data_IF_049611097352
#
_entry.id   IF_049611097352
#
_cell.length_a   1.000
_cell.length_b   1.000
_cell.length_c   1.000
_cell.angle_alpha   90.00
_cell.angle_beta   90.00
_cell.angle_gamma   90.00
#
_symmetry.space_group_name_H-M   'P 1'
#
loop_
_entity.id
_entity.type
_entity.pdbx_description
1 polymer ?
#
# COMPACT_ATOMS: atom_id res chain seq x y z
N UNK A 1 13.59 29.51 -18.55
CA UNK A 1 13.16 29.39 -16.86
C UNK A 1 12.08 28.46 -16.81
N UNK A 2 11.56 27.11 -17.66
CA UNK A 2 10.39 26.07 -17.37
C UNK A 2 9.88 25.57 -16.53
N UNK A 3 9.01 26.20 -16.06
CA UNK A 3 8.00 26.29 -14.63
C UNK A 3 7.75 24.51 -14.34
N UNK A 4 8.49 24.20 -13.38
CA UNK A 4 8.56 22.67 -12.62
C UNK A 4 7.11 22.81 -11.73
N UNK A 5 6.06 23.49 -11.56
CA UNK A 5 5.08 23.65 -10.98
C UNK A 5 4.03 22.68 -11.21
N UNK A 6 3.84 21.62 -12.21
CA UNK A 6 3.09 21.45 -12.29
C UNK A 6 2.73 20.07 -11.83
N UNK A 7 3.87 19.32 -11.11
CA UNK A 7 4.05 18.01 -11.20
C UNK A 7 3.82 17.55 -9.61
N UNK A 8 4.02 18.55 -9.08
CA UNK A 8 4.23 18.33 -7.22
C UNK A 8 3.01 18.41 -6.59
N UNK A 9 1.91 18.25 -7.54
CA UNK A 9 0.40 18.34 -7.24
C UNK A 9 -0.33 17.26 -7.16
N UNK A 10 0.01 16.35 -7.91
CA UNK A 10 -0.62 15.05 -7.73
C UNK A 10 -0.90 14.57 -6.43
N UNK A 11 -2.26 13.73 -6.37
CA UNK A 11 -2.56 12.47 -5.07
C UNK A 11 -1.65 11.14 -5.45
N UNK A 12 -0.88 10.89 -4.95
CA UNK A 12 -0.43 9.55 -5.45
C UNK A 12 0.04 8.87 -4.06
N UNK A 13 -0.30 7.01 -4.39
CA UNK A 13 0.13 6.22 -3.38
C UNK A 13 1.07 5.19 -4.05
N UNK A 14 1.89 4.65 -3.32
CA UNK A 14 2.37 3.25 -3.39
C UNK A 14 2.14 2.41 -2.90
N UNK A 15 1.84 0.94 -3.43
CA UNK A 15 2.14 -0.22 -2.40
C UNK A 15 2.63 -1.29 -3.26
N UNK A 16 2.31 -2.34 -2.23
CA UNK A 16 3.02 -3.86 -2.26
C UNK A 16 4.08 -3.76 -1.79
N UNK A 17 4.69 -5.16 -1.47
CA UNK A 17 5.73 -6.18 -0.88
C UNK A 17 7.56 -5.21 -0.98
N UNK A 18 7.46 -4.27 0.64
CA UNK A 18 8.11 -3.82 0.62
C UNK A 18 9.39 -4.57 1.75
N UNK A 19 9.22 -5.98 1.82
CA UNK A 19 10.41 -7.00 2.47
C UNK A 19 10.98 -6.37 3.74
N UNK A 20 9.97 -5.22 4.23
CA UNK A 20 10.62 -4.41 5.37
C UNK A 20 9.40 -3.98 6.71
N UNK A 21 9.59 -3.84 7.58
CA UNK A 21 8.83 -4.03 9.05
C UNK A 21 9.27 -2.46 9.41
N UNK A 22 8.08 -1.60 10.05
CA UNK A 22 8.05 -0.36 10.80
C UNK A 22 8.34 -0.34 12.22
N UNK A 23 7.77 -1.50 12.60
CA UNK A 23 7.86 -1.83 14.31
C UNK A 23 8.01 -3.30 14.30
N UNK A 24 8.48 -3.73 15.50
CA UNK A 24 8.87 -5.12 16.39
C UNK A 24 7.44 -5.88 16.20
N UNK A 25 6.22 -5.37 16.57
CA UNK A 25 4.84 -6.37 16.59
C UNK A 25 4.38 -6.50 15.31
N UNK A 26 4.89 -5.95 14.20
CA UNK A 26 4.31 -6.37 13.08
C UNK A 26 5.18 -7.74 12.30
N UNK A 27 6.30 -8.37 13.51
CA UNK A 27 6.70 -9.78 13.55
C UNK A 27 6.01 -10.80 14.34
N UNK A 28 5.62 -11.93 13.86
CA UNK A 28 5.19 -12.91 15.31
C UNK A 28 5.81 -13.34 15.07
N UNK A 29 6.85 -14.35 16.28
CA UNK A 29 7.43 -15.54 15.79
C UNK A 29 9.04 -14.83 14.94
N UNK A 30 9.66 -16.06 15.60
CA UNK A 30 11.07 -16.02 14.62
C UNK A 30 12.21 -15.30 14.91
N UNK A 31 13.09 -15.10 14.56
CA UNK A 31 14.20 -13.86 14.68
C UNK A 31 13.49 -12.53 14.55
N UNK A 32 14.37 -11.71 15.74
CA UNK A 32 14.08 -10.33 15.96
C UNK A 32 14.48 -9.68 14.46
N UNK A 33 13.31 -8.61 14.08
CA UNK A 33 14.13 -7.77 12.90
C UNK A 33 15.40 -6.76 13.53
N UNK A 34 16.23 -6.35 12.63
CA UNK A 34 17.14 -5.73 13.16
C UNK A 34 16.30 -4.10 13.29
N UNK A 35 16.82 -3.07 14.70
CA UNK A 35 16.24 -2.13 14.91
C UNK A 35 16.99 -0.67 13.89
N UNK A 36 18.08 -1.45 13.30
CA UNK A 36 18.77 -0.86 12.36
C UNK A 36 18.23 -0.62 10.88
N UNK A 37 17.56 -1.38 10.69
CA UNK A 37 16.99 -1.63 9.54
C UNK A 37 15.29 -1.14 8.91
N UNK A 38 14.51 -1.22 10.55
CA UNK A 38 13.69 -0.56 10.65
C UNK A 38 13.52 1.10 10.44
N UNK A 39 15.04 1.24 11.21
CA UNK A 39 15.05 2.58 11.37
C UNK A 39 15.14 3.37 10.14
N UNK A 40 15.83 2.57 9.67
CA UNK A 40 16.16 3.14 7.81
C UNK A 40 15.01 3.20 6.87
N UNK A 41 14.05 2.10 7.45
CA UNK A 41 12.73 2.19 6.60
C UNK A 41 11.80 3.24 7.07
N UNK A 42 12.01 3.34 7.97
CA UNK A 42 10.88 4.50 9.04
C UNK A 42 11.52 5.94 8.53
N UNK A 43 13.25 6.04 7.83
CA UNK A 43 13.17 7.58 7.53
C UNK A 43 13.56 7.51 6.17
N UNK A 44 12.92 6.28 5.64
CA UNK A 44 12.76 6.41 3.91
C UNK A 44 11.40 7.24 3.92
N UNK A 45 10.66 6.37 4.62
CA UNK A 45 8.83 6.52 4.30
C UNK A 45 9.00 8.46 5.12
N UNK A 46 9.52 8.61 6.03
CA UNK A 46 9.67 9.77 6.64
C UNK A 46 9.71 10.97 5.53
N UNK A 47 11.04 11.01 4.81
CA UNK A 47 11.77 11.82 3.80
C UNK A 47 11.14 11.81 2.48
N UNK A 48 10.18 10.78 2.30
CA UNK A 48 8.93 10.67 0.68
C UNK A 48 7.57 11.35 1.80
N UNK A 49 7.63 11.71 2.74
CA UNK A 49 6.61 12.46 3.40
C UNK A 49 4.95 11.90 2.98
N UNK A 50 5.52 10.10 3.16
CA UNK A 50 4.39 9.38 3.34
C UNK A 50 3.56 8.67 4.83
N UNK A 51 2.69 8.43 4.05
CA UNK A 51 1.55 8.08 5.39
C UNK A 51 1.28 6.59 5.19
N UNK A 52 1.44 5.52 6.21
CA UNK A 52 0.85 4.24 6.20
C UNK A 52 -0.65 4.56 5.99
N UNK A 53 -0.94 3.61 5.09
CA UNK A 53 -2.79 3.82 4.92
C UNK A 53 -3.44 2.81 5.52
N UNK A 54 -2.47 2.40 6.30
CA UNK A 54 -3.51 1.22 7.56
C UNK A 54 -3.56 -0.01 6.90
N UNK A 55 -4.44 -1.24 6.87
CA UNK A 55 -4.59 -2.35 7.11
C UNK A 55 -6.30 -2.30 7.51
N UNK A 56 -7.47 -3.56 6.92
CA UNK A 56 -8.88 -3.82 7.56
C UNK A 56 -8.39 -5.45 7.21
N UNK A 57 -8.55 -6.30 8.61
CA UNK A 57 -8.29 -7.96 8.11
C UNK A 57 -7.25 -7.97 9.19
N UNK A 58 -6.32 -9.01 8.67
CA UNK A 58 -5.40 -9.72 8.98
C UNK A 58 -4.14 -8.30 8.76
N UNK A 59 -3.61 -8.54 10.29
CA UNK A 59 -1.96 -7.65 10.45
C UNK A 59 -1.10 -8.32 9.45
N UNK A 60 -0.90 -9.54 9.15
CA UNK A 60 0.05 -10.09 8.56
C UNK A 60 -0.51 -10.60 7.26
N UNK A 61 0.28 -10.14 6.32
CA UNK A 61 0.70 -10.30 5.38
C UNK A 61 1.42 -11.37 4.48
N UNK A 62 2.38 -11.67 5.02
CA UNK A 62 3.75 -13.10 4.89
C UNK A 62 3.01 -13.51 5.96
N UNK A 63 2.87 -15.28 5.14
CA UNK A 63 3.43 -15.92 6.80
C UNK A 63 3.44 -17.47 5.84
N UNK A 64 5.12 -18.19 6.81
CA UNK A 64 5.40 -19.64 6.68
C UNK A 64 4.51 -20.25 7.91
N UNK A 65 5.12 -21.43 8.34
CA UNK A 65 4.96 -22.43 9.02
C UNK A 65 5.14 -22.16 10.54
N UNK A 66 5.95 -21.06 10.55
CA UNK A 66 6.29 -20.06 11.86
C UNK A 66 6.29 -18.82 12.22
N UNK A 67 5.78 -18.66 10.85
CA UNK A 67 6.60 -17.03 11.13
C UNK A 67 5.44 -16.26 10.27
N UNK A 68 4.79 -15.50 11.06
CA UNK A 68 3.91 -14.69 10.40
C UNK A 68 4.30 -12.77 10.42
N UNK A 69 4.11 -11.97 9.37
CA UNK A 69 4.97 -10.76 8.91
C UNK A 69 3.85 -10.21 8.01
N UNK A 70 3.79 -9.08 8.91
CA UNK A 70 3.53 -7.68 7.47
C UNK A 70 4.45 -6.88 6.57
N UNK A 71 4.80 -7.60 5.43
CA UNK A 71 5.69 -7.26 4.84
C UNK A 71 4.87 -6.19 3.33
N UNK A 72 3.76 -6.41 2.70
CA UNK A 72 2.76 -5.81 1.98
C UNK A 72 2.02 -4.58 2.62
N UNK A 73 2.36 -3.53 2.02
CA UNK A 73 1.96 -2.16 2.94
C UNK A 73 1.70 -1.08 1.40
N UNK A 74 0.41 -0.42 1.75
CA UNK A 74 0.23 0.83 0.95
C UNK A 74 0.42 2.17 1.49
N UNK A 75 1.24 2.81 1.49
CA UNK A 75 1.49 4.56 1.64
C UNK A 75 0.98 5.37 0.70
N UNK A 76 0.54 6.70 0.93
CA UNK A 76 0.11 7.39 0.24
C UNK A 76 0.64 9.13 0.42
N UNK A 77 0.73 10.02 -0.37
CA UNK A 77 0.82 11.35 0.31
C UNK A 77 -0.06 11.84 1.25
N UNK A 78 0.13 12.98 1.85
CA UNK A 78 -0.94 13.62 2.62
C UNK A 78 -2.05 14.06 2.07
N UNK A 79 -2.02 14.84 0.04
CA UNK A 79 -2.87 15.08 -0.23
C UNK A 79 -3.64 13.67 -1.18
N UNK A 80 -2.87 12.93 -1.36
CA UNK A 80 -4.32 11.71 -1.61
C UNK A 80 -5.15 10.98 -0.39
N UNK A 81 -4.61 11.50 1.09
CA UNK A 81 -5.62 11.34 2.25
C UNK A 81 -6.59 13.00 2.17
N UNK A 82 -6.32 13.67 1.64
CA UNK A 82 -7.38 14.55 1.41
C UNK A 82 -8.14 14.25 0.53
N UNK A 83 -7.67 13.84 -0.52
CA UNK A 83 -8.82 13.50 -1.76
C UNK A 83 -9.92 12.52 -1.65
N UNK A 84 -9.18 10.98 -1.12
CA UNK A 84 -8.84 9.84 -0.99
C UNK A 84 -9.68 9.32 0.58
N UNK A 85 -9.96 10.21 1.45
CA UNK A 85 -10.21 9.50 3.00
C UNK A 85 -10.74 8.47 3.36
N UNK A 86 -11.43 7.84 2.69
CA UNK A 86 -12.08 6.65 2.68
C UNK A 86 -11.46 5.49 2.35
N UNK A 87 -10.25 5.67 1.52
CA UNK A 87 -9.09 5.00 1.14
C UNK A 87 -9.55 3.92 2.27
N UNK A 88 -9.68 2.38 1.99
CA UNK A 88 -9.20 1.30 2.27
C UNK A 88 -8.29 0.02 1.89
N UNK A 89 -7.62 -0.50 3.03
CA UNK A 89 -6.36 -1.45 2.28
C UNK A 89 -6.95 -2.64 3.24
N UNK A 90 -7.74 -3.59 2.01
CA UNK A 90 -8.25 -4.78 2.68
C UNK A 90 -7.18 -6.06 2.60
N UNK A 91 -6.66 -6.94 3.85
CA UNK A 91 -6.01 -8.03 3.37
C UNK A 91 -6.73 -8.62 3.24
N UNK A 92 -6.69 -9.77 1.83
CA UNK A 92 -7.77 -10.85 1.76
C UNK A 92 -6.92 -12.23 2.47
N UNK A 93 -7.68 -12.92 2.37
CA UNK A 93 -7.32 -14.59 3.31
C UNK A 93 -6.37 -14.82 1.74
N UNK A 94 -5.76 -15.35 2.84
CA UNK A 94 -4.34 -15.78 1.90
C UNK A 94 -4.84 -17.46 1.47
N UNK A 95 -4.25 -17.43 0.11
CA UNK A 95 -4.61 -18.43 -1.07
C UNK A 95 -3.70 -19.39 -1.17
N UNK A 96 -2.69 -19.95 -2.27
CA UNK A 96 -1.71 -20.92 -2.45
C UNK A 96 -0.78 -19.91 -2.36
N UNK A 97 -0.16 -19.12 -2.29
CA UNK A 97 0.46 -17.69 -1.80
C UNK A 97 1.22 -17.94 -0.62
N UNK A 98 2.12 -17.93 0.01
CA UNK A 98 2.97 -16.84 1.37
C UNK A 98 2.42 -15.60 1.55
N UNK A 99 2.07 -14.82 0.81
CA UNK A 99 2.00 -13.75 0.63
C UNK A 99 0.30 -13.66 0.66
N UNK A 100 -0.05 -12.62 1.39
CA UNK A 100 -1.93 -12.50 1.16
C UNK A 100 -1.86 -11.27 0.72
N UNK A 101 -3.14 -10.99 -0.76
CA UNK A 101 -3.68 -10.42 -1.38
C UNK A 101 -3.74 -9.16 -0.25
N UNK A 102 -3.51 -7.61 -1.29
CA UNK A 102 -4.01 -6.70 -0.93
C UNK A 102 -4.94 -5.92 -1.79
N UNK A 103 -6.24 -5.60 -1.12
CA UNK A 103 -7.33 -4.87 -2.37
C UNK A 103 -6.78 -3.25 -1.74
N UNK A 104 -7.08 -2.27 -2.08
CA UNK A 104 -7.42 -0.87 -2.38
C UNK A 104 -8.64 -0.81 -2.64
N UNK A 105 -9.10 -0.29 -1.45
CA UNK A 105 -10.63 0.34 -2.02
C UNK A 105 -10.56 1.65 -2.21
N UNK A 106 -11.34 2.77 -3.09
CA UNK A 106 -11.36 3.93 -3.21
C UNK A 106 -13.40 3.59 -2.99
N UNK A 107 -13.59 5.17 -1.88
CA UNK A 107 -14.78 5.20 -2.14
C UNK A 107 -14.53 6.78 -2.71
N UNK A 108 -15.43 6.69 -4.34
CA UNK A 108 -15.55 7.89 -4.84
C UNK A 108 -16.86 8.72 -4.99
N UNK A 109 -16.74 9.87 -4.56
CA UNK A 109 -18.18 11.37 -4.73
C UNK A 109 -17.78 11.53 -6.05
N UNK A 110 -18.54 12.92 -6.10
CA UNK A 110 -18.41 13.07 -7.36
C UNK A 110 -17.07 14.52 -7.73
N UNK A 111 -16.61 14.82 -7.04
CA UNK A 111 -15.61 15.52 -6.72
C UNK A 111 -13.86 14.70 -6.58
N UNK A 112 -14.12 13.57 -6.23
CA UNK A 112 -13.33 12.56 -6.48
C UNK A 112 -13.23 11.85 -7.45
N UNK A 113 -14.33 11.65 -8.35
CA UNK A 113 -14.22 11.65 -9.85
C UNK A 113 -13.38 12.08 -10.50
N UNK A 114 -12.79 13.31 -10.51
CA UNK A 114 -11.88 13.81 -11.37
C UNK A 114 -10.27 13.68 -10.90
N UNK A 115 -10.20 13.36 -9.64
CA UNK A 115 -8.99 12.72 -9.00
C UNK A 115 -8.84 11.46 -9.47
N UNK A 116 -9.55 10.82 -9.78
CA UNK A 116 -9.08 9.31 -9.66
C UNK A 116 -8.82 9.19 -11.47
N UNK A 117 -8.85 10.17 -11.89
CA UNK A 117 -8.26 9.68 -13.84
C UNK A 117 -6.97 10.51 -13.35
N UNK A 118 -6.55 10.98 -12.35
CA UNK A 118 -5.12 12.02 -12.24
C UNK A 118 -4.49 11.82 -11.19
N UNK A 119 -4.69 10.86 -10.10
CA UNK A 119 -3.89 10.40 -9.10
C UNK A 119 -3.10 9.57 -9.69
N UNK A 120 -1.72 9.25 -9.38
CA UNK A 120 -1.03 8.32 -9.26
C UNK A 120 -1.25 6.77 -8.66
N UNK A 121 -1.38 5.66 -8.92
CA UNK A 121 -0.60 4.61 -8.52
C UNK A 121 0.51 3.72 -8.87
N UNK A 122 1.62 3.42 -7.94
CA UNK A 122 3.19 3.11 -8.11
C UNK A 122 2.83 1.43 -7.25
N UNK A 123 3.31 0.49 -7.81
CA UNK A 123 3.67 -0.75 -7.69
C UNK A 123 4.89 -1.25 -7.51
N UNK A 124 5.07 -1.66 -6.23
CA UNK A 124 6.96 -2.06 -5.99
C UNK A 124 7.26 -3.67 -6.58
N UNK A 125 6.17 -4.27 -6.66
CA UNK A 125 6.46 -5.81 -7.70
C UNK A 125 4.87 -5.62 -8.53
N UNK A 126 5.16 -6.40 -9.63
CA UNK A 126 4.29 -6.55 -10.65
C UNK A 126 2.86 -6.76 -9.90
N UNK A 127 1.90 -6.32 -10.31
CA UNK A 127 0.48 -6.43 -9.94
C UNK A 127 -0.47 -7.77 -10.61
N UNK A 128 -0.20 -8.91 -10.34
CA UNK A 128 -1.59 -10.08 -10.39
C UNK A 128 -2.84 -9.37 -10.66
N UNK A 129 -2.71 -9.42 -11.93
CA UNK A 129 -4.51 -9.09 -12.30
C UNK A 129 -5.06 -7.75 -11.73
N UNK A 130 -5.32 -7.15 -12.28
CA UNK A 130 -6.25 -5.76 -12.16
C UNK A 130 -7.45 -5.79 -12.71
N UNK A 131 -8.37 -5.78 -11.88
CA UNK A 131 -9.69 -5.79 -12.19
C UNK A 131 -9.85 -3.96 -12.85
N UNK A 132 -9.54 -3.43 -13.84
CA UNK A 132 -9.99 -2.16 -13.91
C UNK A 132 -11.97 -1.57 -14.36
N UNK A 133 -12.10 -2.92 -15.02
CA UNK A 133 -13.32 -3.12 -14.58
C UNK A 133 -15.35 -2.91 -13.95
N UNK A 134 -14.92 -3.21 -12.46
CA UNK A 134 -15.57 -2.94 -12.02
C UNK A 134 -16.27 -1.58 -11.74
N UNK A 135 -17.22 -1.74 -12.68
CA UNK A 135 -18.21 -0.17 -12.77
C UNK A 135 -18.43 0.23 -11.59
N UNK A 136 -18.72 1.92 -11.94
CA UNK A 136 -18.80 2.88 -10.61
C UNK A 136 -18.33 3.21 -9.14
N UNK A 137 -17.14 2.37 -9.07
CA UNK A 137 -16.34 2.58 -7.72
C UNK A 137 -15.05 2.25 -7.58
N UNK A 138 -14.13 2.85 -7.80
CA UNK A 138 -12.98 2.47 -8.18
C UNK A 138 -12.10 1.29 -7.47
N UNK A 139 -12.03 0.14 -7.88
CA UNK A 139 -10.92 -0.84 -7.27
C UNK A 139 -9.76 -0.34 -7.61
N UNK A 140 -8.50 -0.57 -6.89
CA UNK A 140 -7.22 -0.06 -7.53
C UNK A 140 -6.47 -1.13 -6.41
N UNK A 141 -6.06 -2.18 -7.38
CA UNK A 141 -4.93 -3.79 -7.24
C UNK A 141 -5.83 -4.37 -6.32
N UNK A 142 -5.24 -6.25 -6.99
CA UNK A 142 -4.88 -7.18 -6.39
C UNK A 142 -3.20 -7.19 -6.69
N UNK A 143 -2.77 -7.25 -5.09
CA UNK A 143 -1.46 -7.75 -5.42
C UNK A 143 -1.60 -9.22 -4.66
N UNK A 144 -1.17 -10.21 -6.09
CA UNK A 144 -0.74 -12.01 -5.73
C UNK A 144 0.57 -11.98 -6.19
N UNK A 145 1.22 -11.62 -4.87
CA UNK A 145 2.92 -11.76 -5.30
C UNK A 145 3.00 -13.80 -5.76
N UNK A 146 2.56 -14.36 -6.56
CA UNK A 146 2.79 -15.63 -6.45
C UNK A 146 4.56 -15.43 -6.81
N UNK A 147 5.19 -16.20 -5.92
CA UNK A 147 6.73 -17.17 -6.22
C UNK A 147 6.56 -18.24 -6.85
#
# INVERSE_FOLDING_TARGET
>A
MLDLCDEDVLPWMICGDFNEIIHADEKQDGKRQSENQMRGFREVVRYAVLIDLGFVGSKFTWSNKFTKIRLDRAFATSFWSDIFPQTRVNVLPLSVSDHAPLLVQLHLSQEESYWSQHAKVHWLKEAGIIDQSALDATLVAIQSCVK
#
